data_IF_333414420624
#
_entry.id   IF_333414420624
#
_cell.length_a   1.000
_cell.length_b   1.000
_cell.length_c   1.000
_cell.angle_alpha   90.00
_cell.angle_beta   90.00
_cell.angle_gamma   90.00
#
_symmetry.space_group_name_H-M   'P 1'
#
loop_
_entity.id
_entity.type
_entity.pdbx_description
1 polymer ?
#
# COMPACT_ATOMS: atom_id res chain seq x y z
N UNK A 1 -38.98 16.70 -9.52
CA UNK A 1 -38.06 17.22 -9.15
C UNK A 1 -37.45 16.55 -7.60
N UNK A 2 -37.13 15.91 -6.96
CA UNK A 2 -36.60 15.34 -5.93
C UNK A 2 -35.43 15.41 -5.67
N UNK A 3 -34.73 16.63 -4.35
CA UNK A 3 -33.40 17.49 -4.24
C UNK A 3 -32.98 16.61 -2.59
N UNK A 4 -32.15 15.56 -3.28
CA UNK A 4 -31.61 14.60 -1.66
C UNK A 4 -30.88 15.63 -0.92
N UNK A 5 -31.05 15.84 0.23
CA UNK A 5 -30.25 17.02 1.33
C UNK A 5 -28.70 16.07 1.39
N UNK A 6 -27.48 17.19 1.42
CA UNK A 6 -26.49 16.92 1.72
C UNK A 6 -26.01 16.52 3.84
N UNK A 7 -25.18 15.75 3.93
CA UNK A 7 -25.41 15.14 5.26
C UNK A 7 -23.95 15.63 5.43
N UNK A 8 -23.68 16.87 6.05
CA UNK A 8 -23.06 17.84 6.87
C UNK A 8 -21.62 17.19 7.88
N UNK A 9 -20.71 16.29 7.54
CA UNK A 9 -19.87 15.83 9.02
C UNK A 9 -19.32 17.06 9.45
N UNK A 10 -19.68 17.68 10.78
CA UNK A 10 -19.08 18.66 11.87
C UNK A 10 -18.17 18.08 12.26
N UNK A 11 -16.77 18.09 12.38
CA UNK A 11 -15.74 17.71 13.15
C UNK A 11 -15.34 18.58 13.92
N UNK A 12 -15.76 18.43 15.15
CA UNK A 12 -15.15 18.75 16.55
C UNK A 12 -15.18 17.75 17.84
N UNK A 13 -14.60 17.40 18.07
CA UNK A 13 -13.93 17.12 19.74
C UNK A 13 -12.76 16.02 19.52
N UNK A 14 -11.74 15.88 19.21
CA UNK A 14 -10.51 15.37 20.18
C UNK A 14 -9.46 17.01 20.61
N UNK A 15 -9.71 17.38 22.19
CA UNK A 15 -8.67 18.13 23.20
C UNK A 15 -9.06 17.53 24.41
N UNK A 16 -8.52 16.22 25.13
CA UNK A 16 -8.13 16.01 26.34
C UNK A 16 -7.55 14.36 25.85
N UNK A 17 -6.17 14.58 26.31
CA UNK A 17 -5.12 14.71 27.52
C UNK A 17 -4.37 15.01 27.74
N UNK A 18 -3.50 15.72 27.89
CA UNK A 18 -1.94 15.94 28.18
C UNK A 18 -1.56 16.59 29.61
N UNK A 19 -0.93 16.07 30.56
CA UNK A 19 -0.50 16.24 31.89
C UNK A 19 -1.84 15.26 32.82
N UNK A 20 -1.15 14.90 34.28
CA UNK A 20 -0.23 15.47 34.63
C UNK A 20 0.39 13.90 35.66
N UNK A 21 1.80 13.65 35.41
CA UNK A 21 2.24 12.90 36.39
C UNK A 21 2.78 13.70 37.43
N UNK A 22 2.22 13.31 38.87
CA UNK A 22 2.61 13.76 40.25
C UNK A 22 3.07 12.61 41.09
N UNK A 23 4.14 12.18 42.11
CA UNK A 23 4.57 10.85 43.17
C UNK A 23 3.52 11.16 43.94
N UNK A 24 4.14 10.30 44.72
CA UNK A 24 2.74 9.49 46.14
C UNK A 24 3.31 7.86 46.43
N UNK A 25 4.17 8.01 47.53
CA UNK A 25 4.47 6.52 47.94
C UNK A 25 3.69 5.60 48.50
N UNK A 26 3.65 4.39 48.88
CA UNK A 26 3.99 3.65 50.25
C UNK A 26 1.95 3.10 50.25
N UNK A 27 2.41 1.62 50.28
CA UNK A 27 2.15 0.59 50.93
C UNK A 27 2.94 -0.57 50.94
N UNK A 28 3.20 -1.53 51.59
CA UNK A 28 3.33 -3.04 51.39
C UNK A 28 2.38 -4.19 51.82
N UNK A 29 2.54 -5.48 51.14
CA UNK A 29 2.44 -6.44 52.21
C UNK A 29 1.41 -7.70 51.05
N UNK A 30 2.14 -8.95 50.68
CA UNK A 30 1.50 -10.43 51.36
C UNK A 30 0.96 -10.80 49.86
N UNK A 31 1.70 -11.64 49.31
CA UNK A 31 1.72 -13.12 49.16
C UNK A 31 0.49 -13.64 48.37
N UNK A 32 0.49 -13.72 47.10
CA UNK A 32 0.66 -15.20 46.57
C UNK A 32 0.80 -15.68 44.93
N UNK A 33 1.46 -16.63 44.97
CA UNK A 33 2.11 -17.46 43.87
C UNK A 33 0.45 -17.33 42.61
N UNK A 34 1.16 -17.44 41.65
CA UNK A 34 0.04 -17.78 40.38
C UNK A 34 1.48 -18.53 39.73
N UNK A 35 1.19 -19.70 40.04
CA UNK A 35 1.43 -20.67 39.61
C UNK A 35 1.74 -20.74 38.41
N UNK A 36 2.73 -20.77 37.33
CA UNK A 36 2.43 -20.44 35.90
C UNK A 36 2.51 -22.33 36.09
N UNK A 37 1.20 -22.62 35.25
CA UNK A 37 0.98 -24.10 34.15
C UNK A 37 1.41 -23.72 33.07
N UNK A 38 2.65 -24.95 32.84
CA UNK A 38 3.01 -24.99 31.43
C UNK A 38 2.70 -25.84 30.73
N UNK A 39 1.29 -25.45 30.30
CA UNK A 39 1.01 -26.03 28.90
C UNK A 39 1.54 -26.93 27.80
N UNK A 40 1.88 -27.91 28.19
CA UNK A 40 2.44 -28.48 26.98
C UNK A 40 1.40 -28.79 26.01
N UNK A 41 1.28 -28.15 24.99
CA UNK A 41 0.82 -28.69 23.49
C UNK A 41 1.87 -29.36 23.14
N UNK A 42 1.24 -30.84 23.26
CA UNK A 42 2.03 -31.86 22.01
C UNK A 42 1.42 -31.17 20.58
N UNK A 43 1.72 -30.80 19.85
CA UNK A 43 1.37 -30.76 18.53
C UNK A 43 1.56 -31.77 17.47
N UNK A 44 0.52 -32.57 17.19
CA UNK A 44 0.41 -33.74 16.27
C UNK A 44 1.09 -33.34 15.06
N UNK A 45 2.21 -33.54 14.61
CA UNK A 45 2.88 -33.17 13.24
C UNK A 45 1.69 -34.33 12.12
N UNK A 46 0.80 -33.62 11.67
CA UNK A 46 0.21 -34.01 10.23
C UNK A 46 1.79 -34.02 8.94
N UNK A 47 1.82 -35.54 8.74
CA UNK A 47 2.73 -35.14 7.26
C UNK A 47 1.66 -35.07 6.48
N UNK A 48 1.40 -34.09 5.47
CA UNK A 48 0.73 -33.50 4.14
C UNK A 48 1.43 -34.08 3.35
N UNK A 49 1.39 -35.21 2.56
CA UNK A 49 1.44 -35.76 1.13
C UNK A 49 1.51 -35.08 0.20
N UNK A 50 2.24 -34.53 -0.50
CA UNK A 50 2.30 -33.27 -1.61
C UNK A 50 2.27 -34.40 -2.69
N UNK A 51 0.38 -34.62 -3.15
CA UNK A 51 0.45 -34.68 -4.90
C UNK A 51 0.62 -33.79 -5.32
N UNK A 52 1.60 -33.95 -6.39
CA UNK A 52 1.65 -33.50 -7.82
C UNK A 52 1.22 -32.70 -8.13
N UNK A 53 1.00 -31.50 -8.75
CA UNK A 53 -0.05 -31.35 -9.74
C UNK A 53 -1.52 -30.48 -9.45
N UNK A 54 -1.49 -29.04 -8.93
CA UNK A 54 -2.83 -28.59 -9.13
C UNK A 54 -3.37 -28.15 -9.88
N UNK A 55 -4.78 -28.42 -10.71
CA UNK A 55 -5.25 -27.61 -11.87
C UNK A 55 -4.92 -26.41 -12.06
N UNK A 56 -4.42 -25.33 -11.08
CA UNK A 56 -4.09 -24.31 -10.74
C UNK A 56 -2.57 -23.86 -11.90
N UNK A 57 -1.70 -25.39 -11.26
CA UNK A 57 -0.36 -25.01 -11.92
C UNK A 57 -0.48 -24.95 -13.29
N UNK A 58 -1.48 -25.62 -13.79
CA UNK A 58 -1.58 -25.34 -15.62
C UNK A 58 -2.24 -24.01 -16.00
N UNK A 59 -3.17 -23.24 -15.50
CA UNK A 59 -3.31 -22.38 -15.59
C UNK A 59 -2.60 -21.14 -15.46
N UNK A 60 -1.27 -21.35 -14.21
CA UNK A 60 -0.33 -20.71 -14.00
C UNK A 60 0.47 -20.66 -15.13
N UNK A 61 0.73 -21.81 -15.66
CA UNK A 61 1.60 -22.56 -16.90
C UNK A 61 1.25 -21.66 -17.90
N UNK A 62 -0.02 -21.48 -18.72
CA UNK A 62 -0.81 -20.92 -19.33
C UNK A 62 -0.71 -19.00 -19.54
N UNK A 63 -0.20 -18.35 -18.16
CA UNK A 63 -1.04 -17.47 -18.23
C UNK A 63 0.95 -16.75 -18.69
N UNK A 64 1.73 -17.29 -17.73
CA UNK A 64 2.65 -17.10 -17.90
C UNK A 64 3.36 -16.97 -19.01
N UNK A 65 3.00 -18.50 -20.14
CA UNK A 65 3.27 -18.00 -21.60
C UNK A 65 2.42 -16.72 -22.81
N UNK A 66 1.31 -16.18 -22.06
CA UNK A 66 0.81 -15.46 -22.25
C UNK A 66 1.22 -13.56 -21.82
N UNK A 67 2.01 -14.06 -20.71
CA UNK A 67 2.67 -12.59 -20.24
C UNK A 67 4.00 -12.26 -21.33
N UNK A 68 4.66 -13.64 -21.62
CA UNK A 68 5.75 -13.43 -22.01
C UNK A 68 5.51 -13.15 -23.53
N UNK A 69 4.06 -13.26 -24.13
CA UNK A 69 4.24 -13.03 -25.71
C UNK A 69 3.96 -11.55 -25.76
N UNK A 70 3.33 -10.95 -24.67
CA UNK A 70 3.15 -9.55 -24.39
C UNK A 70 3.73 -8.35 -24.24
N UNK A 71 4.77 -9.17 -23.72
CA UNK A 71 5.82 -8.67 -22.99
C UNK A 71 7.25 -7.68 -23.85
N UNK A 72 7.72 -8.18 -25.39
CA UNK A 72 7.84 -7.35 -26.09
C UNK A 72 6.86 -6.40 -27.12
N UNK A 73 5.56 -6.37 -26.75
CA UNK A 73 5.37 -5.60 -26.98
C UNK A 73 4.91 -4.32 -26.43
N UNK A 74 5.01 -4.17 -24.92
CA UNK A 74 5.47 -3.15 -23.94
C UNK A 74 6.60 -2.98 -24.06
N UNK A 75 7.24 -1.86 -25.15
CA UNK A 75 8.63 -1.14 -25.28
C UNK A 75 9.77 -0.98 -24.27
N UNK A 76 10.61 -1.60 -24.49
CA UNK A 76 12.15 -1.24 -23.91
C UNK A 76 11.98 -0.33 -22.99
N UNK A 77 12.25 -0.53 -21.98
CA UNK A 77 12.66 0.52 -20.71
C UNK A 77 12.58 -0.13 -18.97
N UNK A 78 12.57 -1.56 -19.19
CA UNK A 78 12.18 -1.96 -17.68
C UNK A 78 14.15 -2.35 -17.49
N UNK A 79 14.51 -1.33 -16.91
CA UNK A 79 15.43 -1.59 -15.69
C UNK A 79 14.65 -0.93 -14.81
N UNK A 80 13.69 -1.68 -14.84
CA UNK A 80 13.16 -2.00 -12.65
C UNK A 80 13.71 -2.98 -12.19
N UNK A 81 14.84 -2.30 -11.65
CA UNK A 81 15.39 -2.81 -10.54
C UNK A 81 14.09 -3.36 -9.51
N UNK A 82 13.80 -4.53 -9.12
CA UNK A 82 12.17 -5.00 -8.69
C UNK A 82 11.57 -4.44 -7.94
N UNK A 83 10.88 -3.42 -8.07
CA UNK A 83 10.39 -2.23 -6.89
C UNK A 83 9.17 -3.11 -6.06
N UNK A 84 9.90 -3.33 -4.99
CA UNK A 84 8.43 -3.94 -3.73
C UNK A 84 7.64 -3.01 -3.97
N UNK A 85 6.66 -3.83 -3.62
CA UNK A 85 5.25 -3.44 -3.95
C UNK A 85 4.95 -2.63 -2.30
N UNK A 86 4.15 -1.17 -2.76
CA UNK A 86 3.85 -0.56 -1.27
C UNK A 86 2.80 -1.21 -0.43
N UNK A 87 2.95 -0.88 0.55
CA UNK A 87 1.70 -0.93 2.02
C UNK A 87 0.36 -1.25 1.14
N UNK A 88 -0.30 -1.96 1.85
CA UNK A 88 -1.40 -1.50 1.76
C UNK A 88 -2.31 -0.14 1.95
N UNK A 89 -1.70 0.63 2.87
CA UNK A 89 -2.13 2.55 3.04
C UNK A 89 -1.92 3.23 1.96
N UNK A 90 -0.24 2.67 1.15
CA UNK A 90 0.27 3.53 0.26
C UNK A 90 -0.60 3.55 -1.23
N UNK A 91 -0.47 2.30 -0.82
CA UNK A 91 -1.67 1.36 -2.17
C UNK A 91 -3.39 2.37 -2.64
N UNK A 92 -4.14 1.94 -1.02
CA UNK A 92 -5.41 2.90 -0.89
C UNK A 92 -4.80 4.41 -1.63
N UNK A 93 -4.25 4.98 -0.85
CA UNK A 93 -3.76 6.35 -0.54
C UNK A 93 -3.42 6.83 -2.70
N UNK A 94 -2.74 5.93 -3.41
CA UNK A 94 -2.64 5.89 -4.26
C UNK A 94 -3.64 6.17 -5.37
N UNK A 95 -4.51 5.11 -5.11
CA UNK A 95 -5.97 5.17 -5.53
C UNK A 95 -6.52 6.20 -5.21
N UNK A 96 -6.69 6.69 -4.55
CA UNK A 96 -7.33 8.02 -3.84
C UNK A 96 -6.99 9.12 -4.83
N UNK A 97 -5.77 9.22 -4.67
CA UNK A 97 -4.86 10.44 -5.28
C UNK A 97 -5.13 10.14 -7.36
N UNK A 98 -5.11 8.83 -7.34
CA UNK A 98 -5.51 8.80 -9.20
C UNK A 98 -6.75 8.79 -9.35
N UNK A 99 -7.93 8.54 -8.66
CA UNK A 99 -9.18 9.11 -8.95
C UNK A 99 -9.29 10.53 -8.99
N UNK A 100 -8.88 11.28 -8.54
CA UNK A 100 -9.32 12.71 -8.72
C UNK A 100 -8.95 13.47 -9.86
N UNK A 101 -10.17 14.34 -10.22
CA UNK A 101 -10.21 14.95 -11.72
C UNK A 101 -8.83 16.38 -11.79
N UNK A 102 -8.48 17.15 -10.80
CA UNK A 102 -7.63 17.77 -11.11
C UNK A 102 -6.28 17.03 -10.53
N UNK A 103 -5.87 15.76 -10.27
CA UNK A 103 -4.61 14.97 -10.03
C UNK A 103 -3.46 16.19 -10.57
N UNK A 104 -3.15 16.37 -11.43
CA UNK A 104 -1.98 17.26 -12.57
C UNK A 104 -1.86 18.73 -11.83
N UNK A 105 -3.25 19.30 -10.86
CA UNK A 105 -2.69 20.52 -10.43
C UNK A 105 -2.42 20.27 -9.21
N UNK A 106 -2.88 19.22 -8.12
CA UNK A 106 -2.90 19.15 -6.82
C UNK A 106 -1.36 18.59 -6.57
N UNK A 107 -0.77 19.39 -5.96
CA UNK A 107 0.51 19.33 -5.45
C UNK A 107 0.67 18.02 -4.53
N UNK A 108 -0.12 17.56 -3.91
CA UNK A 108 0.45 16.80 -2.65
C UNK A 108 0.41 15.19 -2.98
N UNK A 109 -0.53 15.31 -4.07
CA UNK A 109 -0.74 13.63 -4.65
C UNK A 109 0.36 14.08 -5.68
N UNK A 110 0.70 14.15 -6.33
CA UNK A 110 1.74 14.31 -7.23
C UNK A 110 3.25 14.12 -6.53
N UNK A 111 3.28 15.01 -5.37
CA UNK A 111 3.93 14.40 -4.78
C UNK A 111 4.33 13.52 -3.70
N UNK A 112 3.11 13.36 -3.65
CA UNK A 112 2.84 11.40 -2.90
C UNK A 112 3.24 10.49 -4.21
N UNK A 113 2.81 10.30 -4.94
CA UNK A 113 3.03 9.83 -6.37
C UNK A 113 4.35 8.91 -6.76
N UNK A 114 4.43 10.28 -6.77
CA UNK A 114 5.96 10.84 -7.30
C UNK A 114 7.13 9.96 -6.22
N UNK A 115 7.12 10.31 -4.92
CA UNK A 115 7.77 9.75 -4.04
C UNK A 115 8.22 8.64 -4.07
N UNK A 116 6.46 7.92 -3.83
CA UNK A 116 6.15 6.38 -3.75
C UNK A 116 5.80 5.21 -5.14
N UNK A 117 6.13 5.82 -6.25
CA UNK A 117 6.49 5.81 -7.57
C UNK A 117 7.30 5.57 -7.88
N UNK A 118 8.49 6.31 -7.10
CA UNK A 118 10.28 6.08 -7.55
C UNK A 118 10.32 5.02 -6.52
N UNK A 119 9.90 4.19 -6.17
CA UNK A 119 10.64 3.57 -4.93
C UNK A 119 10.14 2.28 -5.11
N UNK A 120 8.79 2.16 -5.38
CA UNK A 120 7.45 1.34 -4.95
C UNK A 120 6.42 0.89 -6.54
N UNK A 121 6.19 -0.23 -6.77
CA UNK A 121 4.71 -0.59 -7.47
C UNK A 121 3.73 -0.93 -6.61
N UNK A 122 2.92 -0.34 -7.60
CA UNK A 122 0.63 -0.49 -6.52
C UNK A 122 0.56 -1.90 -7.05
N UNK A 123 1.47 -2.75 -7.78
CA UNK A 123 0.87 -3.66 -8.28
C UNK A 123 -0.84 -4.12 -9.26
N UNK A 124 -1.15 -2.40 -9.30
CA UNK A 124 -2.12 -2.04 -10.53
C UNK A 124 -1.70 -1.69 -11.87
N UNK A 125 -0.78 -1.30 -11.41
CA UNK A 125 -0.26 -0.30 -12.92
C UNK A 125 -0.12 0.84 -12.81
N UNK A 126 -1.07 1.48 -11.49
CA UNK A 126 -0.95 2.71 -11.53
C UNK A 126 0.37 3.59 -11.99
N UNK A 127 0.52 3.35 -10.82
CA UNK A 127 2.50 3.78 -11.14
C UNK A 127 3.24 4.02 -12.59
N UNK A 128 2.65 2.88 -13.34
CA UNK A 128 3.12 2.87 -14.81
C UNK A 128 2.43 3.87 -15.81
N UNK A 129 1.08 3.92 -15.16
CA UNK A 129 -0.12 5.12 -16.31
C UNK A 129 0.47 6.62 -15.55
N UNK A 130 0.40 6.31 -14.16
CA UNK A 130 1.40 8.19 -13.91
C UNK A 130 2.51 8.40 -14.68
N UNK A 131 3.45 7.19 -14.28
CA UNK A 131 4.95 7.89 -15.18
C UNK A 131 4.67 8.32 -16.88
N UNK A 132 3.79 7.14 -17.44
CA UNK A 132 3.43 7.56 -18.56
C UNK A 132 2.87 9.19 -19.09
N UNK A 133 2.19 9.36 -18.26
CA UNK A 133 1.37 10.82 -17.49
C UNK A 133 2.21 11.91 -17.87
N UNK A 134 3.10 11.79 -16.65
CA UNK A 134 4.65 12.67 -16.18
C UNK A 134 4.86 13.29 -17.47
N UNK A 135 5.66 11.96 -18.41
CA UNK A 135 6.47 12.23 -19.91
C UNK A 135 5.76 13.06 -20.71
N UNK A 136 4.65 12.61 -20.95
CA UNK A 136 3.37 13.20 -21.72
C UNK A 136 3.56 14.81 -21.12
N UNK A 137 3.27 15.21 -19.88
CA UNK A 137 3.01 16.73 -19.76
C UNK A 137 4.42 17.35 -19.66
N UNK A 138 5.73 16.49 -18.93
CA UNK A 138 6.92 17.18 -19.30
C UNK A 138 7.04 17.37 -21.02
N UNK A 139 6.34 16.83 -22.23
CA UNK A 139 6.69 17.20 -23.42
C UNK A 139 5.76 18.31 -23.82
N UNK A 140 5.04 19.03 -23.18
CA UNK A 140 4.35 20.10 -22.78
C UNK A 140 4.49 21.12 -22.24
N UNK A 141 4.56 21.04 -20.56
CA UNK A 141 5.11 21.92 -19.43
C UNK A 141 6.27 21.27 -18.75
N UNK A 142 7.18 22.33 -18.67
CA UNK A 142 8.30 22.44 -18.00
C UNK A 142 8.40 21.73 -16.74
N UNK A 143 7.35 22.21 -16.02
CA UNK A 143 7.09 21.88 -14.69
C UNK A 143 7.16 20.67 -13.87
N UNK A 144 6.88 19.48 -15.00
CA UNK A 144 6.66 18.22 -14.85
C UNK A 144 7.91 17.37 -15.24
N UNK A 145 8.81 18.23 -15.70
CA UNK A 145 10.29 17.39 -16.30
C UNK A 145 10.83 17.00 -14.81
N UNK A 146 11.30 17.56 -14.01
CA UNK A 146 11.68 17.46 -12.59
C UNK A 146 11.31 15.64 -11.98
N UNK A 147 10.02 15.99 -12.46
CA UNK A 147 9.28 15.10 -11.48
C UNK A 147 9.09 13.85 -12.37
N UNK A 148 9.67 13.81 -14.17
CA UNK A 148 9.68 12.80 -14.99
C UNK A 148 11.35 12.08 -14.79
N UNK A 149 12.25 12.86 -14.39
CA UNK A 149 13.91 12.18 -14.19
C UNK A 149 13.39 11.57 -12.57
N UNK A 150 12.87 11.87 -12.05
CA UNK A 150 12.92 11.20 -10.82
C UNK A 150 11.77 9.47 -10.33
N UNK A 151 11.44 9.39 -11.76
CA UNK A 151 10.35 7.93 -12.18
C UNK A 151 10.97 7.18 -13.09
#
# INVERSE_FOLDING_TARGET
HAWLVPHQCSGEHIKSLRRQGHLGASRPGLLAETSHVNHRYHGHHHHHQHHDGSPFDAIKKGFDSAVESVKDLVGEGAKEHEKKLMNKINALRAQMCWTRPDLWRHKDCLKFLGMNCADHQTGTGLCRAFRKGVKKLCEHESLYCDLAKIL
#
